data_IF_251033083964
#
_entry.id   IF_251033083964
#
_cell.length_a   1.000
_cell.length_b   1.000
_cell.length_c   1.000
_cell.angle_alpha   90.00
_cell.angle_beta   90.00
_cell.angle_gamma   90.00
#
_symmetry.space_group_name_H-M   'P 1'
#
loop_
_entity.id
_entity.type
_entity.pdbx_description
1 polymer ?
#
# COMPACT_ATOMS: atom_id res chain seq x y z
N UNK A 1 -15.07 -16.18 -24.92
CA UNK A 1 -14.92 -16.65 -24.66
C UNK A 1 -14.48 -16.92 -23.75
N UNK A 2 -14.18 -16.80 -24.02
CA UNK A 2 -13.90 -16.96 -23.12
C UNK A 2 -13.48 -17.01 -22.17
N UNK A 3 -13.97 -17.21 -21.05
CA UNK A 3 -13.80 -16.83 -20.56
C UNK A 3 -12.42 -17.22 -19.88
N UNK A 4 -11.70 -17.03 -19.81
CA UNK A 4 -10.94 -17.49 -19.27
C UNK A 4 -11.01 -17.28 -17.58
N UNK A 5 -10.89 -18.19 -16.91
CA UNK A 5 -10.94 -18.19 -15.39
C UNK A 5 -9.49 -18.15 -15.00
N UNK A 6 -9.51 -16.83 -14.32
CA UNK A 6 -7.79 -16.72 -13.90
C UNK A 6 -7.47 -17.88 -12.72
N UNK A 7 -6.48 -18.25 -12.59
CA UNK A 7 -6.05 -18.69 -11.19
C UNK A 7 -5.39 -17.81 -10.13
N UNK A 8 -5.27 -18.25 -9.25
CA UNK A 8 -5.08 -17.37 -8.05
C UNK A 8 -3.72 -16.51 -7.85
N UNK A 9 -2.68 -17.01 -9.14
CA UNK A 9 -1.64 -16.29 -9.34
C UNK A 9 -1.85 -15.15 -10.01
N UNK A 10 -2.50 -15.26 -11.41
CA UNK A 10 -3.03 -14.32 -12.42
C UNK A 10 -3.45 -13.46 -11.57
N UNK A 11 -4.85 -13.68 -10.75
CA UNK A 11 -5.65 -12.68 -9.76
C UNK A 11 -5.07 -11.80 -9.21
N UNK A 12 -3.88 -12.42 -8.32
CA UNK A 12 -3.00 -11.88 -7.54
C UNK A 12 -1.82 -10.68 -8.15
N UNK A 13 -1.59 -11.02 -9.57
CA UNK A 13 -1.11 -9.80 -10.45
C UNK A 13 -1.51 -8.82 -10.95
N UNK A 14 -2.78 -9.24 -11.21
CA UNK A 14 -3.95 -8.06 -11.84
C UNK A 14 -4.02 -7.09 -10.86
N UNK A 15 -4.22 -7.72 -9.52
CA UNK A 15 -4.95 -6.55 -8.50
C UNK A 15 -4.08 -5.97 -8.11
N UNK A 16 -2.82 -6.71 -7.76
CA UNK A 16 -2.35 -6.11 -6.95
C UNK A 16 -1.38 -5.14 -7.62
N UNK A 17 -1.00 -4.92 -9.20
CA UNK A 17 -0.51 -3.52 -9.82
C UNK A 17 -1.65 -2.78 -9.80
N UNK A 18 -2.96 -3.16 -10.32
CA UNK A 18 -4.27 -2.15 -10.24
C UNK A 18 -4.11 -1.42 -9.09
N UNK A 19 -3.81 -1.87 -7.88
CA UNK A 19 -4.28 -1.27 -6.55
C UNK A 19 -3.00 -0.77 -5.90
N UNK A 20 -1.73 -1.00 -6.25
CA UNK A 20 -0.47 -0.81 -5.86
C UNK A 20 -0.22 0.92 -6.51
N UNK A 21 -0.64 0.82 -8.22
CA UNK A 21 -1.05 1.84 -8.74
C UNK A 21 -2.01 2.83 -8.17
N UNK A 22 -3.00 2.56 -7.54
CA UNK A 22 -3.85 3.17 -7.04
C UNK A 22 -3.35 4.19 -5.87
N UNK A 23 -2.77 2.88 -5.05
CA UNK A 23 -2.06 3.20 -3.79
C UNK A 23 -0.96 4.67 -4.04
N UNK A 24 -0.23 4.51 -5.04
CA UNK A 24 0.94 5.24 -5.13
C UNK A 24 0.62 6.78 -5.63
N UNK A 25 -0.69 6.53 -6.92
CA UNK A 25 -0.85 7.97 -7.22
C UNK A 25 -1.54 8.78 -5.82
N UNK A 26 -2.35 8.25 -5.11
CA UNK A 26 -2.86 8.37 -4.23
C UNK A 26 -2.15 9.44 -3.51
N UNK A 27 -0.91 8.50 -2.81
CA UNK A 27 -0.04 9.13 -2.10
C UNK A 27 0.51 10.05 -3.00
N UNK A 28 0.74 10.03 -4.00
CA UNK A 28 1.48 11.20 -4.57
C UNK A 28 0.81 12.61 -4.15
N UNK A 29 -0.56 12.39 -4.37
CA UNK A 29 -1.63 13.54 -4.68
C UNK A 29 -1.35 14.79 -3.50
N UNK A 30 -0.43 13.95 -2.03
CA UNK A 30 -0.03 14.82 -1.34
C UNK A 30 1.21 15.77 -1.80
N UNK A 31 1.57 15.66 -2.68
CA UNK A 31 2.78 16.60 -3.12
C UNK A 31 2.10 18.11 -3.90
N UNK A 32 1.06 18.02 -3.91
CA UNK A 32 0.10 19.15 -4.31
C UNK A 32 0.43 20.09 -3.40
N UNK A 33 0.14 19.46 -1.84
CA UNK A 33 0.07 20.26 -0.50
C UNK A 33 1.07 21.04 -0.24
N UNK A 34 2.43 20.37 -0.53
CA UNK A 34 3.16 20.64 -0.40
C UNK A 34 3.98 21.92 -0.28
N UNK A 35 3.23 23.06 -1.52
CA UNK A 35 3.86 24.31 -1.41
C UNK A 35 3.64 25.06 -0.89
N UNK A 36 4.29 25.65 0.03
CA UNK A 36 4.08 26.70 1.24
C UNK A 36 3.15 28.08 0.61
N UNK A 37 3.39 28.12 -0.81
CA UNK A 37 3.09 29.54 -1.13
C UNK A 37 1.46 29.27 -1.01
N UNK A 38 0.55 28.09 -0.99
CA UNK A 38 -0.69 27.90 -1.01
C UNK A 38 -1.36 27.51 0.19
N UNK A 39 -0.29 26.66 0.71
CA UNK A 39 -0.83 26.11 2.20
C UNK A 39 -0.27 26.07 3.33
N UNK A 40 -0.50 26.02 4.51
CA UNK A 40 0.21 26.58 5.65
C UNK A 40 0.59 25.26 6.40
N UNK A 41 1.29 24.74 6.67
CA UNK A 41 1.95 23.68 7.28
C UNK A 41 3.72 23.80 8.11
N UNK A 42 3.58 23.13 9.14
CA UNK A 42 4.66 22.80 9.87
C UNK A 42 5.01 21.58 9.75
N UNK A 43 6.49 21.34 10.63
CA UNK A 43 6.96 20.10 10.60
C UNK A 43 6.15 19.16 10.90
N UNK A 44 5.40 19.00 12.45
CA UNK A 44 4.57 18.55 12.82
C UNK A 44 3.70 17.82 11.91
N UNK A 45 3.07 18.68 11.49
CA UNK A 45 1.97 18.65 10.44
C UNK A 45 2.49 17.21 9.21
N UNK A 46 3.68 17.48 8.83
CA UNK A 46 4.21 16.70 7.65
C UNK A 46 4.71 15.53 8.47
N UNK A 47 5.13 15.49 9.93
CA UNK A 47 6.00 14.05 10.18
C UNK A 47 4.15 13.33 11.07
N UNK A 48 2.93 14.13 11.08
CA UNK A 48 2.32 13.29 11.41
C UNK A 48 1.62 12.32 9.67
N UNK A 49 1.82 13.25 8.88
CA UNK A 49 1.27 12.53 7.55
C UNK A 49 2.01 11.54 7.31
N UNK A 50 3.64 11.44 7.29
CA UNK A 50 4.68 10.75 6.76
C UNK A 50 4.35 9.43 7.99
N UNK A 51 3.95 9.68 9.08
CA UNK A 51 3.74 8.53 10.31
C UNK A 51 2.89 7.19 10.03
N UNK A 52 1.36 7.98 9.58
CA UNK A 52 0.34 7.55 8.98
C UNK A 52 0.47 6.61 8.32
N UNK A 53 1.45 7.54 6.37
CA UNK A 53 1.52 6.48 5.83
C UNK A 53 2.36 5.26 5.73
N UNK A 54 3.44 5.61 6.93
CA UNK A 54 4.31 4.78 7.21
C UNK A 54 3.91 3.00 8.00
N UNK A 55 3.17 3.25 8.56
CA UNK A 55 2.13 2.90 9.65
C UNK A 55 1.54 1.52 8.92
N UNK A 56 0.39 2.86 8.03
CA UNK A 56 -0.19 1.41 6.94
C UNK A 56 0.62 0.92 6.07
N UNK A 57 1.90 1.34 5.63
CA UNK A 57 2.80 0.09 5.29
C UNK A 57 3.09 -0.88 5.66
N UNK A 58 3.21 -0.31 6.98
CA UNK A 58 3.37 -1.59 7.78
C UNK A 58 2.63 -2.68 8.03
N UNK A 59 1.58 -2.16 8.25
CA UNK A 59 0.25 -3.06 8.40
C UNK A 59 0.29 -4.39 6.84
N UNK A 60 0.43 -3.52 6.00
CA UNK A 60 -0.09 -4.51 4.47
C UNK A 60 1.34 -5.58 4.76
N UNK A 61 2.89 -4.76 5.29
CA UNK A 61 3.39 -5.59 5.21
C UNK A 61 3.72 -7.34 6.40
N UNK A 62 3.23 -6.51 7.69
CA UNK A 62 2.43 -7.84 8.49
C UNK A 62 1.77 -9.02 8.04
N UNK A 63 0.77 -7.97 7.36
CA UNK A 63 -0.49 -8.85 6.76
C UNK A 63 -0.20 -10.18 5.90
N UNK A 64 0.87 -9.90 4.70
CA UNK A 64 1.80 -10.82 3.79
C UNK A 64 2.62 -11.48 4.79
N UNK A 65 3.31 -10.88 6.03
CA UNK A 65 4.45 -11.78 6.31
C UNK A 65 3.71 -12.46 7.32
N UNK A 66 2.64 -12.20 7.84
CA UNK A 66 1.82 -13.35 8.85
C UNK A 66 1.08 -14.26 8.18
N UNK A 67 0.54 -14.49 6.79
CA UNK A 67 0.34 -15.23 5.79
C UNK A 67 1.49 -16.15 5.73
N UNK A 68 2.61 -15.79 5.23
CA UNK A 68 3.82 -16.67 5.29
C UNK A 68 4.27 -17.70 6.69
N UNK A 69 4.19 -16.64 7.45
CA UNK A 69 4.94 -17.62 8.55
C UNK A 69 3.52 -18.47 9.12
N UNK A 70 2.36 -18.43 9.00
CA UNK A 70 1.10 -19.61 9.01
C UNK A 70 1.35 -20.23 8.13
N UNK A 71 2.07 -20.51 7.22
CA UNK A 71 2.72 -21.52 6.33
C UNK A 71 4.22 -21.95 6.81
N UNK A 72 4.78 -21.34 7.10
CA UNK A 72 5.96 -22.02 7.52
C UNK A 72 5.86 -22.70 8.69
N UNK A 73 5.13 -22.09 9.66
CA UNK A 73 5.24 -23.28 10.84
C UNK A 73 4.30 -24.14 10.70
N UNK A 74 4.90 -25.43 10.86
CA UNK A 74 4.86 -26.19 10.74
C UNK A 74 4.81 -26.86 11.68
N UNK A 75 5.33 -27.44 11.92
CA UNK A 75 5.17 -28.25 13.26
C UNK A 75 6.15 -29.22 12.95
N UNK A 76 6.36 -29.36 12.58
CA UNK A 76 6.78 -30.42 12.54
C UNK A 76 7.01 -30.54 13.02
#
# INVERSE_FOLDING_TARGET
MNKKIENKRQKFIRLAELRTDKAVMAIENLIGLSNPRNYDYNVKDVDKIIKALKDSINVVSSSFSKSKEKKKFKIR
#
